data_IF_500243716348
#
_entry.id   IF_500243716348
#
_cell.length_a   1.000
_cell.length_b   1.000
_cell.length_c   1.000
_cell.angle_alpha   90.00
_cell.angle_beta   90.00
_cell.angle_gamma   90.00
#
_symmetry.space_group_name_H-M   'P 1'
#
loop_
_entity.id
_entity.type
_entity.pdbx_description
1 polymer ?
#
# COMPACT_ATOMS: atom_id res chain seq x y z
N UNK A 1 8.79 -50.88 -79.56
CA UNK A 1 9.31 -50.87 -78.32
C UNK A 1 9.05 -49.69 -77.81
N UNK A 2 8.18 -49.83 -76.51
CA UNK A 2 7.90 -48.53 -75.68
C UNK A 2 8.80 -48.46 -74.88
N UNK A 3 8.85 -46.84 -74.37
CA UNK A 3 9.37 -46.62 -72.66
C UNK A 3 9.08 -44.86 -72.60
N UNK A 4 8.27 -44.43 -72.24
CA UNK A 4 7.91 -43.70 -71.51
C UNK A 4 8.49 -43.85 -70.25
N UNK A 5 9.35 -42.52 -70.11
CA UNK A 5 9.35 -41.98 -68.32
C UNK A 5 9.44 -40.68 -68.18
N UNK A 6 8.53 -40.62 -67.19
CA UNK A 6 8.30 -39.52 -67.17
C UNK A 6 8.39 -39.49 -64.83
N UNK A 7 9.26 -38.68 -64.98
CA UNK A 7 10.18 -38.31 -63.62
C UNK A 7 9.46 -37.89 -62.81
N UNK A 8 8.65 -38.75 -61.72
CA UNK A 8 7.64 -38.23 -60.61
C UNK A 8 8.56 -37.37 -59.79
N UNK A 9 8.37 -36.08 -59.20
CA UNK A 9 8.84 -35.24 -58.55
C UNK A 9 8.27 -35.56 -56.75
N UNK A 10 8.90 -36.49 -56.25
CA UNK A 10 7.85 -36.74 -54.22
C UNK A 10 8.68 -35.43 -53.80
N UNK A 11 7.85 -34.53 -53.57
CA UNK A 11 7.76 -33.57 -52.41
C UNK A 11 7.41 -33.79 -51.16
N UNK A 12 8.56 -33.95 -50.32
CA UNK A 12 7.87 -34.06 -48.74
C UNK A 12 7.44 -33.07 -48.39
N UNK A 13 5.98 -33.52 -47.51
CA UNK A 13 5.06 -32.53 -47.06
C UNK A 13 5.42 -33.02 -45.74
N UNK A 14 5.93 -31.87 -44.83
CA UNK A 14 6.47 -31.39 -43.49
C UNK A 14 5.41 -30.97 -43.02
N UNK A 15 4.79 -31.90 -42.13
CA UNK A 15 3.37 -31.32 -41.23
C UNK A 15 4.20 -30.45 -40.16
N UNK A 16 4.25 -29.07 -40.16
CA UNK A 16 4.58 -28.51 -38.92
C UNK A 16 3.31 -28.33 -38.18
N UNK A 17 3.50 -28.98 -36.95
CA UNK A 17 2.34 -28.91 -35.91
C UNK A 17 2.16 -27.65 -35.62
N UNK A 18 1.38 -26.88 -35.47
CA UNK A 18 1.48 -25.41 -34.59
C UNK A 18 1.83 -26.29 -32.80
N UNK A 19 2.83 -25.83 -32.48
CA UNK A 19 3.62 -25.84 -31.34
C UNK A 19 2.61 -24.36 -30.52
N UNK A 20 1.59 -25.09 -30.24
CA UNK A 20 0.85 -23.93 -29.84
C UNK A 20 0.62 -23.68 -28.18
N UNK A 21 2.04 -23.87 -27.72
CA UNK A 21 2.33 -24.00 -26.37
C UNK A 21 3.39 -22.26 -26.14
N UNK A 22 2.58 -21.38 -27.11
CA UNK A 22 2.88 -20.08 -26.54
C UNK A 22 1.80 -19.44 -26.23
N UNK A 23 0.67 -19.93 -26.07
CA UNK A 23 -0.43 -19.29 -25.60
C UNK A 23 0.01 -19.42 -24.09
N UNK A 24 0.75 -17.96 -23.65
CA UNK A 24 -0.06 -16.66 -22.98
C UNK A 24 -0.43 -16.95 -21.89
N UNK A 25 -0.09 -18.19 -21.11
CA UNK A 25 -0.55 -18.29 -19.57
C UNK A 25 0.40 -16.94 -19.16
N UNK A 26 0.08 -15.69 -19.63
CA UNK A 26 0.44 -14.67 -18.32
C UNK A 26 -0.50 -15.05 -17.06
N UNK A 27 0.43 -15.97 -16.30
CA UNK A 27 -0.33 -15.85 -15.30
C UNK A 27 -1.02 -14.91 -14.35
N UNK A 28 -2.11 -14.94 -14.06
CA UNK A 28 -3.02 -14.03 -14.08
C UNK A 28 -3.23 -14.00 -12.17
N UNK A 29 -1.59 -12.94 -12.12
CA UNK A 29 -1.44 -12.94 -10.42
C UNK A 29 -2.97 -13.20 -9.96
N UNK A 30 -2.91 -13.61 -8.62
CA UNK A 30 -3.85 -14.02 -7.67
C UNK A 30 -4.13 -12.25 -7.38
N UNK A 31 -4.95 -12.08 -6.95
CA UNK A 31 -5.66 -10.60 -6.65
C UNK A 31 -5.11 -10.41 -5.11
N UNK A 32 -4.49 -11.41 -3.93
CA UNK A 32 -3.85 -11.20 -2.66
C UNK A 32 -2.44 -10.55 -3.44
N UNK A 33 -1.63 -11.54 -4.81
CA UNK A 33 -0.60 -11.42 -5.16
C UNK A 33 -0.31 -9.83 -5.39
N UNK A 34 -0.96 -9.25 -6.16
CA UNK A 34 -1.37 -7.60 -6.37
C UNK A 34 -1.44 -6.83 -5.21
N UNK A 35 -2.44 -7.28 -3.66
CA UNK A 35 -2.47 -6.78 -2.87
C UNK A 35 -1.53 -6.41 -2.55
N UNK A 36 -0.56 -7.61 -2.46
CA UNK A 36 0.40 -8.00 -1.24
C UNK A 36 1.54 -6.75 -2.30
N UNK A 37 1.74 -6.85 -3.82
CA UNK A 37 2.68 -6.52 -4.67
C UNK A 37 2.68 -4.87 -4.40
N UNK A 38 1.33 -4.25 -4.51
CA UNK A 38 1.03 -3.01 -4.57
C UNK A 38 1.27 -2.41 -3.27
N UNK A 39 1.29 -2.94 -1.66
CA UNK A 39 1.41 -2.69 -0.77
C UNK A 39 2.72 -2.69 -0.06
N UNK A 40 3.16 -3.54 -0.43
CA UNK A 40 4.76 -3.92 -0.09
C UNK A 40 5.88 -3.80 -0.75
N UNK A 41 6.08 -3.92 -2.20
CA UNK A 41 7.09 -3.88 -3.18
C UNK A 41 6.95 -2.69 -4.63
N UNK A 42 5.92 -1.54 -4.16
CA UNK A 42 6.09 -0.49 -5.29
C UNK A 42 6.94 0.43 -3.62
N UNK A 43 6.89 1.68 -4.54
CA UNK A 43 6.59 2.69 -4.14
C UNK A 43 5.43 4.27 -3.54
N UNK A 44 5.85 4.70 -2.75
CA UNK A 44 4.25 5.56 -2.64
C UNK A 44 3.68 5.90 -3.54
N UNK A 45 4.56 6.60 -4.45
CA UNK A 45 4.38 7.98 -5.60
C UNK A 45 3.52 6.37 -7.09
N UNK A 46 4.56 5.35 -6.92
CA UNK A 46 3.75 4.32 -7.81
C UNK A 46 2.32 3.58 -7.55
N UNK A 47 2.43 3.33 -6.20
CA UNK A 47 0.89 3.12 -5.50
C UNK A 47 -0.09 3.96 -5.93
N UNK A 48 0.43 4.98 -5.89
CA UNK A 48 -0.59 6.56 -5.68
C UNK A 48 -1.04 6.24 -7.04
N UNK A 49 -0.10 6.33 -8.58
CA UNK A 49 -0.66 6.44 -9.87
C UNK A 49 -1.19 5.37 -10.09
N UNK A 50 -1.25 3.48 -9.76
CA UNK A 50 -2.37 2.76 -9.89
C UNK A 50 -3.57 2.96 -8.84
N UNK A 51 -3.72 3.51 -7.77
CA UNK A 51 -4.97 4.27 -7.23
C UNK A 51 -5.75 5.22 -8.01
N UNK A 52 -5.17 6.20 -8.48
CA UNK A 52 -5.48 7.33 -8.89
C UNK A 52 -6.53 6.56 -10.85
N UNK A 53 -5.95 5.68 -11.62
CA UNK A 53 -6.07 4.85 -12.16
C UNK A 53 -6.86 3.35 -11.89
N UNK A 54 -7.68 3.31 -10.44
CA UNK A 54 -8.57 1.96 -9.79
C UNK A 54 -7.37 1.07 -10.62
N UNK A 55 -6.29 0.57 -10.90
CA UNK A 55 -6.01 -0.65 -11.94
C UNK A 55 -5.35 -1.61 -11.04
N UNK A 56 -5.63 -2.70 -10.77
CA UNK A 56 -6.43 -3.17 -11.41
C UNK A 56 -8.06 -3.26 -10.66
N UNK A 57 -9.52 -3.22 -11.33
CA UNK A 57 -10.20 -2.80 -10.80
C UNK A 57 -11.04 -4.18 -10.26
N UNK A 58 -10.33 -5.22 -10.20
CA UNK A 58 -10.92 -6.09 -8.93
C UNK A 58 -10.73 -5.79 -7.92
N UNK A 59 -9.56 -5.12 -7.64
CA UNK A 59 -9.35 -4.66 -6.10
C UNK A 59 -10.36 -3.76 -5.48
N UNK A 60 -10.37 -3.45 -3.98
CA UNK A 60 -11.01 -2.50 -3.51
C UNK A 60 -9.81 -1.02 -3.36
N UNK A 61 -10.44 -0.05 -3.80
CA UNK A 61 -9.83 1.03 -4.01
C UNK A 61 -10.53 2.04 -2.96
N UNK A 62 -11.60 1.79 -2.33
CA UNK A 62 -12.42 2.75 -1.46
C UNK A 62 -11.51 3.06 -0.28
N UNK A 63 -11.27 4.69 0.10
CA UNK A 63 -10.96 5.12 1.26
C UNK A 63 -11.57 5.88 1.49
N UNK A 64 -11.22 6.65 2.95
CA UNK A 64 -11.91 7.52 3.51
C UNK A 64 -10.62 8.53 3.67
N UNK A 65 -9.45 7.65 3.50
CA UNK A 65 -7.83 8.62 3.55
C UNK A 65 -7.58 9.45 4.96
N UNK A 66 -7.54 10.51 5.25
CA UNK A 66 -7.15 10.19 7.00
C UNK A 66 -8.28 11.02 7.78
N UNK A 67 -9.58 10.62 7.19
CA UNK A 67 -10.48 11.46 7.71
C UNK A 67 -10.92 11.18 9.26
N UNK A 68 -10.44 9.78 9.59
CA UNK A 68 -10.57 9.12 10.62
C UNK A 68 -9.36 9.23 11.88
N UNK A 69 -8.34 9.58 11.13
CA UNK A 69 -6.79 10.25 11.72
C UNK A 69 -6.67 11.07 13.56
N UNK A 70 -5.76 10.87 13.16
CA UNK A 70 -5.64 12.26 14.57
C UNK A 70 -5.33 13.45 13.87
N UNK A 71 -5.62 14.27 14.15
CA UNK A 71 -5.60 15.52 13.74
C UNK A 71 -4.31 15.98 12.85
N UNK A 72 -4.63 16.61 12.08
CA UNK A 72 -3.05 17.39 10.96
C UNK A 72 -3.22 18.63 10.51
N UNK A 73 -3.19 19.86 11.80
CA UNK A 73 -3.78 21.07 11.72
C UNK A 73 -2.23 21.94 11.07
N UNK A 74 -1.35 21.26 10.68
CA UNK A 74 -0.19 22.17 9.71
C UNK A 74 -0.41 21.41 8.23
N UNK A 75 -0.90 20.53 7.89
CA UNK A 75 -1.88 20.00 6.69
C UNK A 75 -0.33 19.32 5.88
N UNK A 76 0.70 18.67 7.18
CA UNK A 76 1.46 17.34 6.55
C UNK A 76 0.66 16.14 5.01
N UNK A 77 1.30 16.03 4.10
CA UNK A 77 0.94 15.59 2.97
C UNK A 77 0.30 13.97 3.20
N UNK A 78 -0.55 13.66 4.42
CA UNK A 78 -0.56 12.06 4.68
C UNK A 78 -1.27 11.66 3.93
N UNK A 79 -2.22 11.83 2.67
CA UNK A 79 -3.27 11.55 2.37
C UNK A 79 -3.25 10.42 1.12
N UNK A 80 -1.86 10.26 0.49
CA UNK A 80 -1.73 8.88 0.27
C UNK A 80 -1.23 8.17 0.79
N UNK A 81 -0.40 8.10 2.16
CA UNK A 81 -0.09 7.04 3.04
C UNK A 81 -1.78 6.25 3.29
N UNK A 82 -2.50 7.22 3.99
CA UNK A 82 -3.78 6.91 4.88
C UNK A 82 -4.48 5.97 3.28
N UNK A 83 -4.16 6.65 2.06
CA UNK A 83 -5.17 5.58 0.85
C UNK A 83 -4.09 4.40 0.68
N UNK A 84 -2.91 4.19 0.84
CA UNK A 84 -2.37 2.78 1.00
C UNK A 84 -2.79 2.08 1.98
N UNK A 85 -2.94 2.62 3.25
CA UNK A 85 -3.32 1.80 4.64
C UNK A 85 -4.72 1.40 4.48
N UNK A 86 -5.92 2.33 3.43
CA UNK A 86 -6.81 1.50 3.41
C UNK A 86 -7.00 0.51 2.81
N UNK A 87 -5.96 0.49 1.51
CA UNK A 87 -5.93 -0.24 0.60
C UNK A 87 -5.69 -1.45 1.65
N UNK A 88 -4.42 -1.84 1.99
CA UNK A 88 -4.52 -2.73 2.69
C UNK A 88 -5.70 -3.56 3.89
N UNK A 89 -6.51 -2.78 4.20
CA UNK A 89 -7.54 -3.22 5.24
C UNK A 89 -8.32 -3.71 4.78
N UNK A 90 -8.69 -2.64 3.14
CA UNK A 90 -10.02 -2.81 2.64
C UNK A 90 -9.66 -4.75 2.20
N UNK A 91 -8.57 -4.50 1.25
CA UNK A 91 -8.62 -5.61 0.47
C UNK A 91 -8.27 -7.07 1.41
N UNK A 92 -7.48 -6.74 2.13
CA UNK A 92 -7.36 -7.76 3.81
C UNK A 92 -8.44 -8.36 3.73
N UNK A 93 -9.33 -7.75 4.63
CA UNK A 93 -10.87 -7.90 4.70
C UNK A 93 -11.22 -8.70 4.03
N UNK A 94 -11.78 -8.12 2.50
CA UNK A 94 -12.17 -8.66 1.78
C UNK A 94 -11.54 -10.03 0.78
N UNK A 95 -10.46 -10.39 1.38
CA UNK A 95 -9.55 -11.74 0.84
C UNK A 95 -9.69 -12.52 2.23
N UNK A 96 -10.36 -12.20 3.15
CA UNK A 96 -10.53 -13.08 4.64
C UNK A 96 -9.11 -13.37 4.85
N UNK A 97 -8.14 -12.90 5.05
CA UNK A 97 -6.98 -12.83 6.02
C UNK A 97 -6.41 -11.35 6.36
N UNK A 98 -6.93 -10.79 7.17
CA UNK A 98 -7.12 -9.77 7.95
C UNK A 98 -6.50 -10.14 9.56
N UNK A 99 -5.83 -10.87 9.57
CA UNK A 99 -5.43 -11.07 10.29
C UNK A 99 -4.37 -10.40 11.50
N UNK A 100 -4.21 -10.11 12.71
CA UNK A 100 -3.05 -9.43 13.83
C UNK A 100 -1.48 -9.20 13.00
N UNK A 101 -1.14 -10.12 12.60
CA UNK A 101 0.11 -10.35 11.72
C UNK A 101 -0.09 -9.35 10.56
N UNK A 102 -0.99 -9.53 9.82
CA UNK A 102 -0.80 -9.03 8.85
C UNK A 102 -1.52 -7.18 8.57
N UNK A 103 -2.59 -6.97 9.80
CA UNK A 103 -2.89 -5.70 10.37
C UNK A 103 -1.37 -5.01 10.75
N UNK A 104 -0.38 -5.66 11.59
CA UNK A 104 0.59 -4.93 12.32
C UNK A 104 1.94 -4.31 10.88
N UNK A 105 1.94 -5.56 9.66
CA UNK A 105 2.83 -5.49 8.74
C UNK A 105 2.18 -4.24 7.82
N UNK A 106 0.65 -4.04 7.72
CA UNK A 106 0.15 -3.13 7.35
C UNK A 106 0.17 -1.82 7.87
N UNK A 107 0.44 -1.54 8.84
CA UNK A 107 1.06 -0.63 10.15
C UNK A 107 2.00 0.33 9.96
N UNK A 108 2.83 -1.31 9.84
CA UNK A 108 4.71 -0.54 9.86
C UNK A 108 4.96 -0.28 8.21
N UNK A 109 4.08 -0.69 7.09
CA UNK A 109 4.00 -0.41 5.84
C UNK A 109 3.53 1.55 6.12
N UNK A 110 2.00 1.66 6.90
CA UNK A 110 1.86 2.85 6.83
C UNK A 110 2.79 4.30 7.63
N UNK A 111 3.41 3.37 8.59
CA UNK A 111 4.75 4.67 9.32
C UNK A 111 5.55 4.33 8.04
N UNK A 112 5.87 3.73 7.26
CA UNK A 112 7.25 4.03 6.14
C UNK A 112 6.45 5.06 5.75
N UNK A 113 5.59 5.46 4.83
CA UNK A 113 4.89 6.04 3.95
C UNK A 113 4.95 7.60 4.12
N UNK A 114 4.42 7.36 6.00
CA UNK A 114 3.89 8.48 6.43
C UNK A 114 5.40 9.47 6.51
N UNK A 115 6.63 8.18 6.85
CA UNK A 115 7.88 9.14 6.95
C UNK A 115 8.39 9.20 5.89
N UNK A 116 7.86 8.56 4.44
CA UNK A 116 8.54 8.97 3.43
C UNK A 116 7.35 10.03 2.99
N UNK A 117 6.96 10.76 3.36
CA UNK A 117 5.86 12.07 3.15
C UNK A 117 6.72 13.30 3.96
N UNK A 118 6.71 13.14 4.98
CA UNK A 118 7.94 13.75 5.33
C UNK A 118 9.00 14.35 5.44
N UNK A 119 9.52 13.82 3.73
CA UNK A 119 11.29 13.96 3.06
C UNK A 119 10.77 14.82 2.70
N UNK A 120 9.87 15.54 2.20
CA UNK A 120 8.74 16.68 1.81
C UNK A 120 8.72 17.92 2.30
N UNK A 121 9.21 17.78 3.69
CA UNK A 121 8.05 19.04 4.62
C UNK A 121 9.04 19.96 4.66
N UNK A 122 9.21 21.08 5.30
CA UNK A 122 9.96 21.82 5.87
C UNK A 122 10.34 21.99 7.01
N UNK A 123 9.18 21.33 7.73
CA UNK A 123 9.25 21.07 9.29
C UNK A 123 9.44 18.85 9.61
N UNK A 124 10.45 18.75 8.61
CA UNK A 124 10.35 17.32 8.41
C UNK A 124 10.40 16.40 10.15
N UNK A 125 11.27 16.91 10.94
CA UNK A 125 10.98 16.63 12.31
C UNK A 125 9.61 16.30 13.01
N UNK A 126 8.84 18.09 12.97
CA UNK A 126 7.60 17.99 13.55
C UNK A 126 7.10 17.00 12.64
N UNK A 127 7.01 16.76 11.48
CA UNK A 127 5.90 15.38 10.59
C UNK A 127 6.03 14.21 11.11
N UNK A 128 7.54 14.25 10.67
CA UNK A 128 7.51 12.91 11.23
C UNK A 128 7.11 12.50 13.09
N UNK A 129 7.25 13.11 13.99
CA UNK A 129 6.51 12.97 14.74
C UNK A 129 4.92 12.84 15.13
N UNK A 130 4.79 14.00 14.44
CA UNK A 130 3.14 13.52 14.24
C UNK A 130 2.95 12.02 13.15
N UNK A 131 3.85 11.95 11.99
CA UNK A 131 3.98 10.06 11.78
C UNK A 131 3.85 9.06 12.79
N UNK A 132 4.52 9.37 13.65
CA UNK A 132 4.75 8.45 14.85
C UNK A 132 3.56 8.43 15.94
N UNK A 133 2.71 9.36 15.79
CA UNK A 133 1.18 9.50 16.56
C UNK A 133 0.02 8.66 16.01
N UNK A 134 0.16 9.01 14.15
CA UNK A 134 -0.42 8.26 12.95
C UNK A 134 -0.72 6.47 13.13
N UNK A 135 0.83 6.48 13.92
CA UNK A 135 1.09 4.85 13.70
C UNK A 135 0.59 4.17 14.91
N UNK A 136 0.96 5.26 16.06
CA UNK A 136 0.16 4.61 17.62
C UNK A 136 -1.16 4.65 17.90
N UNK A 137 -1.59 5.78 16.87
CA UNK A 137 -3.20 5.12 16.84
C UNK A 137 -3.76 4.07 16.29
N UNK A 138 -3.03 3.87 14.81
CA UNK A 138 -3.81 2.92 13.62
C UNK A 138 -3.39 1.33 14.84
N UNK A 139 -2.01 1.35 15.35
CA UNK A 139 -1.95 0.09 16.35
C UNK A 139 -3.22 -0.13 17.70
N UNK A 140 -3.37 1.30 18.15
CA UNK A 140 -4.15 1.24 19.67
C UNK A 140 -5.82 0.75 18.95
N UNK A 141 -6.14 1.24 18.08
CA UNK A 141 -7.51 1.99 17.59
C UNK A 141 -8.11 1.52 16.31
N UNK A 142 -6.91 0.72 15.71
CA UNK A 142 -7.87 0.12 13.98
C UNK A 142 -7.81 -1.03 14.25
N UNK A 143 -8.64 -1.59 13.46
CA UNK A 143 -8.67 -2.66 12.76
C UNK A 143 -9.52 -3.78 13.82
N UNK A 144 -10.22 -3.43 14.90
CA UNK A 144 -10.93 -4.23 15.86
C UNK A 144 -11.42 -5.88 15.31
N UNK A 145 -11.32 -5.43 14.17
CA UNK A 145 -11.83 -7.19 13.82
C UNK A 145 -10.73 -8.35 13.05
N UNK A 146 -9.44 -8.02 13.50
CA UNK A 146 -7.95 -8.47 13.89
C UNK A 146 -7.65 -8.49 15.33
N UNK A 147 -8.10 -7.65 15.82
CA UNK A 147 -7.47 -8.13 17.30
C UNK A 147 -9.03 -7.76 17.98
N UNK A 148 -10.12 -8.45 18.14
CA UNK A 148 -11.38 -8.39 19.09
C UNK A 148 -10.63 -8.27 20.39
N UNK A 149 -10.95 -7.86 21.05
CA UNK A 149 -10.86 -7.82 22.48
C UNK A 149 -10.90 -6.71 23.28
N UNK A 150 -10.39 -6.21 24.64
CA UNK A 150 -10.41 -4.75 25.08
C UNK A 150 -9.30 -4.64 24.34
N UNK A 151 -9.41 -2.94 24.28
CA UNK A 151 -8.02 -2.38 23.65
C UNK A 151 -6.96 -2.59 24.75
N UNK A 152 -5.93 -3.12 24.06
CA UNK A 152 -4.73 -2.91 24.84
C UNK A 152 -3.85 -1.62 25.22
N UNK A 153 -4.01 -2.04 26.84
CA UNK A 153 -3.68 -0.95 27.54
C UNK A 153 -2.02 -0.06 27.41
N UNK A 154 -1.42 -0.77 26.64
CA UNK A 154 0.06 -0.46 26.60
C UNK A 154 0.47 0.05 25.36
N UNK A 155 -0.51 -0.12 24.70
CA UNK A 155 -0.55 0.34 22.95
C UNK A 155 -1.29 1.92 23.12
N UNK A 156 -2.39 2.09 24.19
CA UNK A 156 -2.80 3.37 24.47
C UNK A 156 -1.91 4.85 25.25
N UNK A 157 -1.24 3.88 26.20
CA UNK A 157 0.18 4.38 26.50
C UNK A 157 1.25 5.05 25.50
N UNK A 158 1.52 3.80 24.95
CA UNK A 158 2.40 4.31 23.79
C UNK A 158 1.82 5.11 22.85
N UNK A 159 0.96 5.73 22.27
CA UNK A 159 -0.31 6.32 21.77
C UNK A 159 0.15 7.40 22.95
N UNK A 160 -0.59 7.60 23.68
CA UNK A 160 -0.12 8.74 24.49
C UNK A 160 1.31 9.37 24.65
N UNK A 161 2.54 8.98 24.77
CA UNK A 161 3.73 9.38 24.64
C UNK A 161 3.80 9.71 23.47
N UNK A 162 3.59 9.33 22.28
CA UNK A 162 3.45 9.62 20.77
C UNK A 162 2.93 11.37 20.74
N UNK A 163 1.56 11.36 21.22
CA UNK A 163 0.72 12.50 21.35
C UNK A 163 1.93 13.72 22.09
N UNK A 164 2.32 13.11 23.45
CA UNK A 164 3.18 14.05 24.36
C UNK A 164 4.85 14.66 23.54
N UNK A 165 5.47 13.76 22.64
CA UNK A 165 6.17 14.05 21.99
C UNK A 165 6.03 15.13 20.95
N UNK A 166 5.03 14.46 20.25
CA UNK A 166 4.41 15.58 18.92
C UNK A 166 4.26 17.06 19.64
N UNK A 167 3.50 17.22 20.95
CA UNK A 167 3.53 18.10 21.41
C UNK A 167 4.47 19.13 21.55
N UNK A 168 5.33 18.43 22.17
CA UNK A 168 6.29 19.11 22.48
C UNK A 168 7.36 19.63 20.82
N UNK A 169 7.38 18.51 19.89
CA UNK A 169 8.37 19.15 19.06
C UNK A 169 7.26 20.39 17.85
N UNK A 170 6.62 20.74 18.18
CA UNK A 170 5.30 21.62 17.85
C UNK A 170 5.73 23.03 18.44
N UNK A 171 5.63 22.63 20.17
CA UNK A 171 6.19 23.70 20.71
C UNK A 171 7.69 24.40 20.17
N UNK A 172 8.57 23.40 20.36
CA UNK A 172 9.93 24.16 20.24
C UNK A 172 10.26 24.51 18.90
N UNK A 173 9.37 23.98 17.60
CA UNK A 173 9.23 24.33 16.53
C UNK A 173 8.96 25.59 16.36
N UNK A 174 7.60 25.70 16.76
CA UNK A 174 7.03 27.16 16.91
C UNK A 174 7.92 28.66 17.53
N UNK A 175 8.30 27.95 18.80
CA UNK A 175 9.36 28.81 19.44
C UNK A 175 10.75 29.56 18.52
N UNK A 176 11.27 28.44 17.61
CA UNK A 176 12.19 29.09 16.84
C UNK A 176 11.36 29.58 15.10
N UNK A 177 10.25 29.38 15.38
CA UNK A 177 9.96 30.33 14.10
C UNK A 177 9.39 29.23 12.82
N UNK A 178 10.11 28.21 13.21
CA UNK A 178 9.68 26.85 12.17
C UNK A 178 8.45 26.47 11.81
N UNK A 179 7.65 27.01 12.79
CA UNK A 179 6.55 26.43 12.51
C UNK A 179 5.33 27.63 12.70
N UNK A 180 4.01 27.62 12.14
CA UNK A 180 3.32 28.82 12.74
C UNK A 180 2.85 28.30 14.40
N UNK A 181 2.38 29.53 14.37
CA UNK A 181 1.08 29.20 15.76
C UNK A 181 -0.40 29.29 15.16
N UNK A 182 -0.57 28.05 16.33
CA UNK A 182 -2.11 27.51 15.82
C UNK A 182 -3.16 28.51 16.78
N UNK A 183 -3.90 29.58 15.91
CA UNK A 183 -4.85 30.26 17.06
C UNK A 183 -5.95 29.66 17.45
#
# INVERSE_FOLDING_TARGET
>A
MKFSVSLLTLIPAVFALPTGEDAAVSKRQSANTVTDQLLFSVTLPTFTARRNARDPPTLDWTSDGCTSSPDNPFGFPFVPACNRHDFGYNNYRKQSRFTVSAKARIDSNFKTDLYYQCTSSSAAGVCRALADVYYAAVRAFGGDDATPGKRDEDLVKEYEEKVAIYNKAVEEAQAKGELPRLD
#
